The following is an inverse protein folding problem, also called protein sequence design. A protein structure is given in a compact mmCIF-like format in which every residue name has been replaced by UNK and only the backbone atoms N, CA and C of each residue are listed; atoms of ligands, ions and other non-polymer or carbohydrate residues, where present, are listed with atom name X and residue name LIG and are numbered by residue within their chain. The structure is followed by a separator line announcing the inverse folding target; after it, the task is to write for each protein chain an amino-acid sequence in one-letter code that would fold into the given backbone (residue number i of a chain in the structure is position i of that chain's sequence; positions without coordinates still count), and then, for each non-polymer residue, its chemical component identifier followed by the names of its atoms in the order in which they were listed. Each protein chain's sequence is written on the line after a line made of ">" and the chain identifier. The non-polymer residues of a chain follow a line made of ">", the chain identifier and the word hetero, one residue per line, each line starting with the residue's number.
data_IF_070936486685
#
_entry.id   IF_070936486685
#
_cell.length_a   1.000
_cell.length_b   1.000
_cell.length_c   1.000
_cell.angle_alpha   90.00
_cell.angle_beta   90.00
_cell.angle_gamma   90.00
#
_symmetry.space_group_name_H-M   'P 1'
#
loop_
_entity.id
_entity.type
_entity.pdbx_description
1 polymer ?
#
# COMPACT_ATOMS: atom_id res chain seq x y z
N UNK A 1 -23.57 -0.35 6.23
CA UNK A 1 -23.64 -1.49 5.10
C UNK A 1 -22.95 -2.55 5.92
N UNK A 2 -23.91 -3.61 6.20
CA UNK A 2 -22.92 -4.90 7.61
C UNK A 2 -21.76 -5.42 6.05
N UNK A 3 -20.58 -5.24 6.97
CA UNK A 3 -19.27 -6.44 6.10
C UNK A 3 -19.03 -7.59 7.29
N UNK A 4 -18.85 -8.48 5.82
CA UNK A 4 -18.23 -9.99 6.89
C UNK A 4 -17.20 -10.07 6.09
N UNK A 5 -16.18 -11.06 7.06
CA UNK A 5 -14.97 -11.64 6.46
C UNK A 5 -14.52 -12.57 5.65
N UNK A 6 -14.32 -12.60 4.36
CA UNK A 6 -14.23 -13.10 3.25
C UNK A 6 -14.08 -14.57 3.97
N UNK A 7 -15.00 -16.06 2.91
CA UNK A 7 -14.26 -16.75 3.08
C UNK A 7 -13.35 -17.75 3.37
N UNK A 8 -12.87 -18.04 3.84
CA UNK A 8 -11.31 -18.65 4.23
C UNK A 8 -11.04 -19.49 2.72
N UNK A 9 -11.82 -20.41 1.98
CA UNK A 9 -11.67 -20.95 1.09
C UNK A 9 -11.91 -20.72 -0.25
N UNK A 10 -12.18 -19.37 -0.44
CA UNK A 10 -12.67 -18.12 -1.26
C UNK A 10 -11.22 -17.84 -2.29
N UNK A 11 -11.46 -17.65 -3.30
CA UNK A 11 -9.83 -17.72 -4.06
C UNK A 11 -9.41 -15.83 -3.10
N UNK A 12 -8.11 -15.96 -3.24
CA UNK A 12 -7.44 -14.68 -2.55
C UNK A 12 -7.98 -13.42 -3.54
N UNK A 13 -8.28 -12.64 -2.85
CA UNK A 13 -8.82 -11.06 -4.22
C UNK A 13 -7.33 -10.67 -4.02
N UNK A 14 -6.28 -10.64 -3.47
CA UNK A 14 -4.81 -9.88 -4.18
C UNK A 14 -4.40 -11.07 -5.63
N UNK A 15 -5.19 -12.07 -6.27
CA UNK A 15 -4.85 -12.33 -7.71
C UNK A 15 -3.83 -13.57 -7.80
N UNK A 16 -3.25 -13.71 -6.99
CA UNK A 16 -2.22 -15.61 -6.44
C UNK A 16 -3.21 -16.30 -6.97
N UNK A 17 -4.26 -16.24 -7.11
CA UNK A 17 -5.19 -17.48 -7.24
C UNK A 17 -5.24 -18.67 -6.86
N UNK A 18 -4.52 -18.50 -5.31
CA UNK A 18 -4.34 -19.03 -4.23
C UNK A 18 -5.38 -19.03 -3.22
N UNK A 19 -5.94 -20.21 -2.35
CA UNK A 19 -7.15 -19.65 -1.37
C UNK A 19 -6.57 -18.92 -0.65
N UNK A 20 -7.71 -18.01 0.03
CA UNK A 20 -7.61 -16.87 1.05
C UNK A 20 -6.77 -17.27 2.07
N UNK A 21 -7.19 -18.63 2.70
CA UNK A 21 -6.56 -19.34 3.84
C UNK A 21 -5.03 -19.49 3.86
N UNK A 22 -4.85 -19.93 2.52
CA UNK A 22 -3.20 -20.11 1.93
C UNK A 22 -2.63 -18.96 1.37
N UNK A 23 -2.84 -17.98 1.66
CA UNK A 23 -2.43 -16.74 0.97
C UNK A 23 -2.47 -15.45 2.19
N UNK A 24 -2.96 -14.59 1.68
CA UNK A 24 -3.14 -13.29 2.92
C UNK A 24 -3.86 -13.87 3.81
N UNK A 25 -4.74 -14.51 4.78
CA UNK A 25 -5.24 -14.73 5.45
C UNK A 25 -4.57 -14.34 6.50
N UNK A 26 -3.38 -14.57 6.86
CA UNK A 26 -2.90 -14.88 8.06
C UNK A 26 -2.18 -13.30 8.32
N UNK A 27 -2.34 -12.25 7.19
CA UNK A 27 -1.51 -11.26 6.83
C UNK A 27 -2.03 -10.39 8.17
N UNK A 28 -1.53 -9.00 8.45
CA UNK A 28 -2.20 -8.14 9.63
C UNK A 28 -3.23 -6.83 8.76
N UNK A 29 -4.06 -8.11 7.83
CA UNK A 29 -5.43 -7.36 7.90
C UNK A 29 -6.29 -8.46 7.42
N UNK A 30 -7.23 -8.17 6.97
CA UNK A 30 -8.52 -9.02 6.09
C UNK A 30 -9.46 -8.56 5.40
N UNK A 31 -9.73 -9.39 3.71
CA UNK A 31 -10.68 -9.19 3.27
C UNK A 31 -11.83 -9.55 3.52
N UNK A 32 -12.88 -8.12 3.52
CA UNK A 32 -14.36 -8.48 4.28
C UNK A 32 -14.88 -8.02 2.53
N UNK A 33 -16.66 -9.00 2.92
CA UNK A 33 -17.13 -8.36 1.43
C UNK A 33 -18.57 -7.65 2.07
N UNK A 34 -19.40 -6.53 1.22
CA UNK A 34 -19.93 -5.68 1.38
C UNK A 34 -21.42 -6.87 1.10
N UNK A 35 -22.52 -6.56 1.26
CA UNK A 35 -23.88 -6.69 0.57
C UNK A 35 -23.94 -6.77 -1.18
N UNK A 36 -23.51 -5.56 -1.28
CA UNK A 36 -23.21 -5.68 -2.90
C UNK A 36 -22.32 -6.70 -3.43
N UNK A 37 -21.57 -7.21 -2.53
CA UNK A 37 -20.45 -8.27 -3.16
C UNK A 37 -19.11 -7.75 -3.62
N UNK A 38 -19.16 -6.44 -3.12
CA UNK A 38 -17.39 -5.63 -3.66
C UNK A 38 -16.80 -6.07 -2.51
N UNK A 39 -15.83 -6.49 -2.28
CA UNK A 39 -14.76 -7.31 -1.76
C UNK A 39 -13.86 -6.01 -1.82
N UNK A 40 -13.68 -5.60 -0.28
CA UNK A 40 -12.33 -4.63 0.46
C UNK A 40 -11.65 -5.05 1.55
N UNK A 41 -10.44 -4.08 1.68
CA UNK A 41 -9.60 -4.83 2.49
C UNK A 41 -9.82 -3.84 3.99
N UNK A 42 -10.12 -4.51 5.51
CA UNK A 42 -10.23 -4.05 6.36
C UNK A 42 -8.89 -4.04 7.28
N UNK A 43 -8.23 -3.02 7.27
CA UNK A 43 -6.69 -2.90 8.63
C UNK A 43 -7.52 -1.91 9.64
N UNK A 44 -6.64 -2.48 10.27
CA UNK A 44 -6.22 -2.03 12.11
C UNK A 44 -6.27 -0.73 12.16
N UNK A 45 -5.96 0.30 12.47
CA UNK A 45 -5.63 1.81 12.79
C UNK A 45 -4.77 1.79 14.02
N UNK A 46 -3.54 2.42 14.18
CA UNK A 46 -3.21 2.92 15.68
C UNK A 46 -4.02 3.93 16.20
N UNK A 47 -3.96 4.22 17.14
CA UNK A 47 -4.46 5.20 17.52
C UNK A 47 -3.42 6.90 16.74
N UNK A 48 -1.73 6.74 16.31
CA UNK A 48 -1.69 8.31 16.10
C UNK A 48 -2.51 8.54 14.25
N UNK A 49 -2.68 7.02 13.48
CA UNK A 49 -3.34 7.30 12.27
C UNK A 49 -4.97 7.82 12.54
N UNK A 50 -5.59 7.06 13.81
CA UNK A 50 -7.05 7.79 14.08
C UNK A 50 -7.23 9.14 14.61
N UNK A 51 -6.02 9.85 14.84
CA UNK A 51 -6.19 10.90 15.32
C UNK A 51 -5.68 11.88 14.20
N UNK A 52 -5.04 11.52 13.09
CA UNK A 52 -4.60 11.91 11.85
C UNK A 52 -5.61 12.00 10.96
N UNK A 53 -6.89 11.01 11.40
CA UNK A 53 -8.14 11.14 10.31
C UNK A 53 -8.60 12.10 11.22
N UNK A 54 -8.97 12.41 12.33
CA UNK A 54 -9.77 13.11 13.07
C UNK A 54 -9.57 14.61 12.84
N UNK A 55 -8.22 15.00 12.75
CA UNK A 55 -7.78 16.09 12.24
C UNK A 55 -8.53 16.63 10.70
N UNK A 56 -7.99 15.82 10.43
CA UNK A 56 -8.15 15.65 8.33
C UNK A 56 -10.01 16.10 8.13
N UNK A 57 -10.84 15.34 9.43
CA UNK A 57 -12.35 15.95 9.48
C UNK A 57 -12.47 17.31 10.02
N UNK A 58 -11.77 17.49 11.18
CA UNK A 58 -11.75 19.49 11.52
C UNK A 58 -11.43 20.04 10.34
N UNK A 59 -10.31 20.04 9.56
CA UNK A 59 -9.96 20.38 8.00
C UNK A 59 -11.25 20.57 7.50
N UNK A 60 -11.70 19.67 7.13
CA UNK A 60 -12.79 18.92 5.89
C UNK A 60 -14.10 20.37 6.48
N UNK A 61 -14.70 20.04 7.97
CA UNK A 61 -15.33 20.63 8.29
C UNK A 61 -15.22 22.41 8.32
N UNK A 62 -13.77 22.77 8.84
CA UNK A 62 -13.20 24.21 8.67
C UNK A 62 -14.17 24.83 7.39
N UNK A 63 -13.59 24.19 6.52
CA UNK A 63 -13.25 24.38 5.04
C UNK A 63 -15.40 24.63 4.25
N UNK A 64 -16.02 23.11 4.63
CA UNK A 64 -16.58 23.41 3.94
C UNK A 64 -18.14 23.16 4.49
N UNK A 65 -18.07 23.66 6.24
CA UNK A 65 -19.20 24.08 6.81
C UNK A 65 -19.81 22.95 7.48
N UNK A 66 -19.70 21.67 7.15
CA UNK A 66 -20.25 20.16 7.54
C UNK A 66 -19.31 19.20 7.31
N UNK A 67 -19.88 18.58 8.37
CA UNK A 67 -18.83 16.86 8.13
C UNK A 67 -18.88 16.29 6.63
N UNK A 68 -17.97 15.27 6.66
CA UNK A 68 -17.71 14.59 5.08
C UNK A 68 -18.57 13.60 5.66
N UNK A 69 -19.19 13.21 3.87
CA UNK A 69 -20.18 12.32 3.80
C UNK A 69 -19.36 11.37 3.04
N UNK A 70 -20.13 9.77 2.52
CA UNK A 70 -19.55 8.75 1.85
C UNK A 70 -18.68 9.06 1.22
N UNK A 71 -18.75 9.89 -0.09
CA UNK A 71 -18.62 10.41 -0.98
C UNK A 71 -17.31 11.43 -1.01
N UNK A 72 -17.38 12.24 -0.06
CA UNK A 72 -16.32 12.97 0.12
C UNK A 72 -15.13 12.47 0.18
N UNK A 73 -13.60 13.56 -0.18
CA UNK A 73 -12.89 13.18 -0.30
C UNK A 73 -11.98 13.41 1.41
N UNK A 74 -11.43 12.59 2.27
CA UNK A 74 -10.69 12.54 3.51
C UNK A 74 -9.32 13.55 3.33
N UNK A 75 -8.88 13.42 2.17
CA UNK A 75 -7.54 13.95 1.75
C UNK A 75 -8.33 15.00 0.77
N UNK A 76 -8.12 16.24 0.60
CA UNK A 76 -8.65 17.34 -0.30
C UNK A 76 -6.91 17.23 -1.51
N UNK A 77 -7.79 16.84 -2.67
CA UNK A 77 -7.03 16.84 -3.67
C UNK A 77 -6.26 18.28 -4.06
N UNK A 78 -6.97 19.40 -3.79
CA UNK A 78 -6.19 20.79 -4.23
C UNK A 78 -5.47 20.46 -2.92
N UNK A 79 -4.90 20.12 -1.91
CA UNK A 79 -3.92 20.30 -0.78
C UNK A 79 -2.39 18.96 -1.14
N UNK A 80 -3.52 18.16 -2.03
CA UNK A 80 -2.22 17.15 -2.32
C UNK A 80 -1.66 17.27 -3.70
N UNK A 81 -0.37 17.21 -3.36
CA UNK A 81 0.85 17.38 -4.52
C UNK A 81 0.29 16.09 -6.09
N UNK A 82 0.10 16.66 -6.81
CA UNK A 82 0.36 15.90 -8.48
C UNK A 82 0.93 14.74 -7.97
N UNK A 83 0.85 13.29 -8.62
CA UNK A 83 1.29 11.96 -8.35
C UNK A 83 2.73 11.74 -8.77
N UNK A 84 2.69 12.42 -10.25
CA UNK A 84 4.45 12.74 -10.43
C UNK A 84 5.19 13.37 -9.67
N UNK A 85 5.11 14.75 -9.19
CA UNK A 85 5.79 15.49 -8.57
C UNK A 85 5.98 14.41 -7.34
N UNK A 86 4.92 13.99 -6.48
CA UNK A 86 5.02 12.93 -5.25
C UNK A 86 5.87 12.07 -5.23
N UNK A 87 5.83 11.54 -6.63
CA UNK A 87 6.88 10.26 -6.61
C UNK A 87 8.03 11.10 -6.88
N UNK A 88 8.77 11.81 -7.83
CA UNK A 88 9.57 12.26 -7.73
C UNK A 88 10.59 13.26 -6.24
N UNK A 89 9.20 13.60 -5.58
CA UNK A 89 10.39 13.82 -4.72
C UNK A 89 10.49 12.61 -4.10
N UNK A 90 9.66 12.01 -3.28
CA UNK A 90 9.90 10.35 -2.80
C UNK A 90 11.10 9.95 -3.20
N UNK A 91 11.33 9.80 -4.44
CA UNK A 91 13.06 9.29 -4.98
C UNK A 91 13.93 9.68 -4.93
N UNK A 92 13.38 11.23 -4.82
CA UNK A 92 14.63 11.82 -4.15
C UNK A 92 15.08 12.14 -2.94
N UNK A 93 14.39 11.78 -1.90
CA UNK A 93 14.15 11.31 -0.36
C UNK A 93 15.33 9.75 -0.17
N UNK A 94 14.76 9.02 -0.99
CA UNK A 94 15.03 7.57 -1.42
C UNK A 94 16.59 8.09 -1.21
N UNK A 95 16.91 8.79 -2.73
CA UNK A 95 17.96 8.78 -2.93
C UNK A 95 19.14 9.31 -1.89
N UNK A 96 18.93 10.48 -1.64
CA UNK A 96 19.61 11.03 0.04
C UNK A 96 19.80 10.00 0.98
N UNK A 97 18.95 9.45 0.91
CA UNK A 97 18.71 8.31 2.48
C UNK A 97 19.54 6.90 1.95
N UNK A 98 20.44 6.99 0.96
CA UNK A 98 21.52 6.50 0.73
C UNK A 98 20.64 4.62 0.23
N UNK A 99 19.64 4.56 -0.17
CA UNK A 99 18.51 3.60 -0.15
C UNK A 99 19.47 2.60 -2.04
N UNK A 100 19.13 1.22 -1.89
CA UNK A 100 19.89 0.70 -3.31
C UNK A 100 18.92 1.41 -3.87
N UNK A 101 19.79 1.69 -5.36
CA UNK A 101 18.83 1.72 -6.23
C UNK A 101 17.96 0.75 -6.76
N UNK A 102 17.93 -0.90 -6.56
CA UNK A 102 16.93 -1.47 -7.13
C UNK A 102 15.73 -1.39 -6.56
N UNK A 103 15.78 -1.11 -5.09
CA UNK A 103 14.49 -0.32 -4.17
C UNK A 103 13.51 0.57 -4.80
N UNK A 104 14.38 1.99 -5.23
CA UNK A 104 14.02 2.94 -5.74
C UNK A 104 12.97 2.60 -6.77
N UNK A 105 13.74 1.95 -7.89
CA UNK A 105 13.17 1.44 -8.95
C UNK A 105 11.44 0.62 -8.69
N UNK A 106 12.13 -0.24 -7.84
CA UNK A 106 10.94 -1.34 -7.38
C UNK A 106 9.55 -0.24 -6.76
N UNK A 107 9.92 0.75 -6.19
CA UNK A 107 8.64 1.45 -5.49
C UNK A 107 8.65 2.39 -7.10
N UNK A 108 9.12 3.29 -7.66
CA UNK A 108 8.91 3.73 -9.15
C UNK A 108 7.96 2.93 -9.95
N UNK A 109 7.90 1.65 -9.89
CA UNK A 109 6.83 0.51 -10.47
C UNK A 109 5.97 0.25 -10.24
N UNK A 110 5.64 -0.13 -8.33
CA UNK A 110 4.90 -0.62 -7.89
C UNK A 110 4.28 0.25 -7.04
N UNK A 111 4.80 1.88 -6.69
CA UNK A 111 4.04 2.47 -5.46
C UNK A 111 4.23 2.07 -3.99
N UNK A 112 4.96 1.46 -3.68
CA UNK A 112 5.24 0.63 -2.76
C UNK A 112 6.14 0.54 -2.21
N UNK A 113 6.20 1.56 -0.46
CA UNK A 113 7.52 1.24 0.09
C UNK A 113 7.30 0.21 0.91
N UNK A 114 8.17 -1.03 0.54
CA UNK A 114 8.10 -2.53 0.93
C UNK A 114 9.53 -2.31 1.99
N UNK A 115 9.25 -2.88 3.54
CA UNK A 115 10.05 -2.63 4.33
C UNK A 115 10.06 -4.18 5.55
N UNK A 116 10.93 -4.75 5.89
CA UNK A 116 10.81 -5.73 6.43
C UNK A 116 10.22 -5.46 7.61
N UNK A 117 9.61 -4.26 8.54
CA UNK A 117 8.49 -4.22 9.13
C UNK A 117 7.30 -4.46 8.79
N UNK A 118 7.30 -3.88 7.27
CA UNK A 118 5.88 -3.58 6.95
C UNK A 118 5.64 -4.99 6.04
N UNK A 119 6.45 -5.85 5.57
CA UNK A 119 5.91 -6.85 4.38
C UNK A 119 5.13 -7.86 4.99
N UNK A 120 4.54 -8.06 6.24
CA UNK A 120 3.77 -9.31 6.58
C UNK A 120 2.42 -8.33 6.58
N UNK A 121 2.08 -6.93 6.32
CA UNK A 121 1.15 -6.40 5.89
C UNK A 121 0.44 -6.11 4.96
N UNK A 122 1.72 -6.78 3.83
CA UNK A 122 1.45 -6.46 2.15
C UNK A 122 0.55 -8.08 1.61
N UNK A 123 -0.63 -7.47 0.80
CA UNK A 123 -1.15 -8.74 -0.26
C UNK A 123 0.50 -9.30 -0.64
N UNK A 124 -0.01 -10.95 -0.89
CA UNK A 124 1.81 -11.94 -1.49
C UNK A 124 2.08 -11.02 -2.76
N UNK A 125 0.78 -11.43 -3.78
CA UNK A 125 1.14 -10.50 -5.15
C UNK A 125 1.77 -9.13 -5.14
N UNK A 126 1.29 -8.36 -4.04
CA UNK A 126 1.96 -6.71 -4.40
C UNK A 126 3.32 -6.91 -3.93
N UNK A 127 4.14 -8.49 -2.81
CA UNK A 127 5.37 -8.62 -2.47
C UNK A 127 5.75 -9.27 -3.66
N UNK A 128 5.09 -10.06 -4.27
CA UNK A 128 5.75 -10.85 -5.59
C UNK A 128 6.10 -9.61 -6.68
N UNK A 129 4.85 -8.68 -7.11
CA UNK A 129 5.56 -7.83 -7.80
C UNK A 129 6.74 -6.65 -7.33
N UNK A 130 6.97 -6.29 -6.41
CA UNK A 130 7.89 -6.16 -5.48
C UNK A 130 9.07 -6.51 -5.79
N UNK A 131 9.67 -7.43 -5.77
CA UNK A 131 10.34 -8.46 -5.73
C UNK A 131 10.73 -8.94 -7.13
N UNK A 132 9.59 -8.89 -8.08
CA UNK A 132 9.85 -9.19 -9.67
C UNK A 132 10.52 -7.93 -9.98
N UNK A 133 10.13 -6.69 -9.66
CA UNK A 133 10.80 -5.18 -9.88
C UNK A 133 12.37 -5.43 -9.48
N UNK A 134 12.15 -5.58 -8.44
CA UNK A 134 14.10 -5.75 -8.39
C UNK A 134 14.52 -7.00 -8.49
N UNK A 135 14.29 -8.21 -9.11
CA UNK A 135 14.83 -8.77 -10.13
C UNK A 135 15.33 -7.96 -11.55
N UNK A 136 14.14 -7.75 -11.93
CA UNK A 136 14.27 -6.89 -13.27
C UNK A 136 15.67 -5.92 -13.20
N UNK A 137 15.68 -5.15 -12.21
CA UNK A 137 16.57 -4.32 -11.98
C UNK A 137 18.02 -5.03 -12.00
N UNK A 138 18.33 -6.03 -11.70
CA UNK A 138 19.91 -6.51 -11.20
C UNK A 138 19.79 -7.74 -12.74
N UNK A 139 18.83 -8.16 -13.37
CA UNK A 139 18.88 -8.37 -14.91
C UNK A 139 19.48 -7.31 -15.75
N UNK A 140 18.91 -6.09 -15.40
CA UNK A 140 19.37 -5.05 -16.21
C UNK A 140 20.40 -4.40 -16.04
N UNK A 141 21.49 -4.48 -14.65
CA UNK A 141 22.46 -4.09 -14.04
C UNK A 141 22.72 -5.14 -13.19
N UNK A 142 24.01 -6.13 -14.44
CA UNK A 142 24.63 -7.39 -13.82
C UNK A 142 25.81 -7.40 -12.96
N UNK A 143 26.49 -5.91 -13.15
CA UNK A 143 27.59 -5.76 -12.62
C UNK A 143 27.05 -5.31 -11.62
N UNK A 144 26.11 -4.92 -10.72
CA UNK A 144 25.50 -4.70 -9.44
C UNK A 144 24.84 -5.86 -8.81
N UNK A 145 25.12 -6.66 -9.16
CA UNK A 145 24.28 -8.13 -8.34
C UNK A 145 25.68 -8.83 -7.82
N UNK A 146 26.84 -8.13 -8.59
CA UNK A 146 28.22 -9.18 -8.06
C UNK A 146 28.35 -8.68 -6.37
N UNK A 147 28.26 -7.55 -5.80
CA UNK A 147 28.81 -6.93 -4.77
C UNK A 147 27.57 -6.86 -3.42
N UNK A 148 26.60 -7.79 -3.30
CA UNK A 148 25.98 -8.25 -2.21
C UNK A 148 26.61 -9.25 -0.95
N UNK A 149 27.13 -9.79 -1.71
CA UNK A 149 27.94 -10.86 -1.18
C UNK A 149 29.60 -10.48 0.14
N UNK A 150 29.44 -9.34 0.38
CA UNK A 150 30.41 -9.16 1.55
C UNK A 150 30.26 -8.29 3.12
#
# INVERSE_FOLDING_TARGET
>A
MSQKKLSRNARCPCGTGLKYKSCCYSKGFHYVVDDSGNVSRSVPLNEEAVALLEQQRERFIAKHGRPPGPNDPIFDPEDMADEDIRTAEMVAAMARADIHPALIHAYQKTGLLLTEENRHLMPTSHVEEFENAVDEYYALHPEEDEGLDS
#
